data_IF_328327836266
#
_entry.id   IF_328327836266
#
_cell.length_a   1.000
_cell.length_b   1.000
_cell.length_c   1.000
_cell.angle_alpha   90.00
_cell.angle_beta   90.00
_cell.angle_gamma   90.00
#
_symmetry.space_group_name_H-M   'P 1'
#
loop_
_entity.id
_entity.type
_entity.pdbx_description
1 polymer ?
#
# COMPACT_ATOMS: atom_id res chain seq x y z
N UNK A 1 -7.97 11.51 5.50
CA UNK A 1 -6.39 10.89 5.52
C UNK A 1 -6.13 9.34 4.66
N UNK A 2 -5.81 8.61 3.95
CA UNK A 2 -6.39 7.46 3.53
C UNK A 2 -5.83 6.79 4.78
N UNK A 3 -5.95 5.41 5.18
CA UNK A 3 -5.72 4.37 6.15
C UNK A 3 -5.06 3.41 5.22
N UNK A 4 -4.35 2.42 5.93
CA UNK A 4 -3.58 1.01 5.46
C UNK A 4 -4.64 0.67 4.78
N UNK A 5 -5.71 -0.19 5.03
CA UNK A 5 -6.64 -0.79 4.89
C UNK A 5 -7.37 -0.08 3.34
N UNK A 6 -7.50 1.14 3.28
CA UNK A 6 -7.81 1.80 1.66
C UNK A 6 -6.86 1.74 0.69
N UNK A 7 -5.35 1.98 1.29
CA UNK A 7 -4.04 1.60 0.44
C UNK A 7 -4.26 0.36 -0.15
N UNK A 8 -4.43 -0.87 1.36
CA UNK A 8 -4.92 -2.10 0.46
C UNK A 8 -5.52 -2.64 -0.22
N UNK A 9 -6.96 -2.01 -0.57
CA UNK A 9 -7.96 -2.21 -1.16
C UNK A 9 -7.99 -2.07 -2.05
N UNK A 10 -7.34 -0.21 -2.51
CA UNK A 10 -7.17 0.14 -3.47
C UNK A 10 -6.08 -0.56 -4.43
N UNK A 11 -4.74 -1.13 -3.71
CA UNK A 11 -3.68 -2.22 -4.68
C UNK A 11 -4.24 -3.55 -5.01
N UNK A 12 -4.95 -4.09 -4.03
CA UNK A 12 -5.77 -5.56 -4.52
C UNK A 12 -6.83 -5.53 -5.33
N UNK A 13 -7.35 -3.87 -5.86
CA UNK A 13 -8.36 -3.84 -6.98
C UNK A 13 -7.57 -3.50 -8.12
N UNK A 14 -6.10 -3.60 -8.24
CA UNK A 14 -4.90 -3.11 -8.86
C UNK A 14 -5.21 -1.59 -9.61
N UNK A 15 -5.75 -0.65 -8.72
CA UNK A 15 -5.85 0.80 -8.93
C UNK A 15 -4.51 1.14 -8.40
N UNK A 16 -3.53 0.94 -7.80
CA UNK A 16 -2.40 1.18 -7.78
C UNK A 16 -1.08 -0.13 -7.80
N UNK A 17 0.30 0.56 -8.30
CA UNK A 17 1.28 -0.18 -8.36
C UNK A 17 1.87 0.17 -7.36
N UNK A 18 3.16 -1.38 -7.14
CA UNK A 18 3.96 -1.58 -5.93
C UNK A 18 4.23 -0.22 -5.59
N UNK A 19 5.21 0.63 -6.53
CA UNK A 19 5.81 1.99 -6.79
C UNK A 19 4.74 3.22 -6.50
N UNK A 20 3.33 3.02 -6.50
CA UNK A 20 2.52 4.48 -6.28
C UNK A 20 2.23 3.58 -4.78
N UNK A 21 2.30 2.76 -4.12
CA UNK A 21 1.82 2.17 -2.75
C UNK A 21 3.14 2.79 -2.58
N UNK A 22 3.96 2.91 -2.25
CA UNK A 22 5.40 3.47 -1.93
C UNK A 22 5.66 4.54 -2.34
N UNK A 23 4.93 5.35 -2.68
CA UNK A 23 4.88 7.52 -2.67
C UNK A 23 4.16 7.72 -1.32
N UNK A 24 2.89 6.77 -0.89
CA UNK A 24 2.45 6.62 0.69
C UNK A 24 3.27 6.76 1.87
N UNK A 25 4.26 6.07 1.58
CA UNK A 25 4.95 6.02 2.68
C UNK A 25 6.19 7.42 2.84
N UNK A 26 6.33 8.27 4.00
CA UNK A 26 5.75 7.92 5.02
C UNK A 26 4.32 8.62 5.43
N UNK A 27 3.66 9.35 4.39
CA UNK A 27 2.41 10.22 3.95
C UNK A 27 1.26 9.38 5.08
N UNK A 28 0.97 8.38 4.02
CA UNK A 28 -0.13 7.50 4.96
C UNK A 28 0.03 6.49 5.32
N UNK A 29 0.93 5.76 5.26
CA UNK A 29 1.41 4.03 5.43
C UNK A 29 3.14 4.13 5.71
N UNK A 30 3.27 3.19 6.69
CA UNK A 30 4.99 2.81 7.11
C UNK A 30 5.34 2.22 6.16
N UNK A 31 6.68 1.93 5.67
CA UNK A 31 7.60 1.20 5.14
C UNK A 31 7.00 -0.42 5.08
N UNK A 32 7.30 -0.95 6.28
CA UNK A 32 6.41 -2.41 7.10
C UNK A 32 4.81 -2.23 6.49
N UNK A 33 4.11 -1.31 5.93
CA UNK A 33 2.83 -1.76 5.76
C UNK A 33 2.56 -1.32 4.20
N UNK A 34 3.63 -0.81 3.64
CA UNK A 34 3.86 -1.31 2.48
C UNK A 34 4.25 -2.18 1.78
N UNK A 35 5.16 -3.13 2.26
CA UNK A 35 5.69 -3.91 2.04
C UNK A 35 5.02 -5.09 2.38
N UNK A 36 3.93 -5.16 3.68
CA UNK A 36 2.93 -5.99 3.49
C UNK A 36 1.78 -5.96 2.44
N UNK A 37 1.70 -5.10 2.27
CA UNK A 37 0.65 -4.64 0.88
C UNK A 37 1.19 -5.13 -0.25
N UNK A 38 2.11 -4.90 -0.70
CA UNK A 38 3.07 -5.54 -1.87
C UNK A 38 3.48 -6.82 -2.05
N UNK A 39 4.05 -7.13 -1.04
CA UNK A 39 4.29 -8.99 -0.54
C UNK A 39 3.45 -9.36 -0.15
N UNK A 40 2.36 -9.49 -0.80
CA UNK A 40 1.30 -10.68 -0.48
C UNK A 40 2.05 -11.71 -0.23
N UNK A 41 2.63 -12.38 1.54
CA UNK A 41 2.86 -13.78 1.23
C UNK A 41 2.45 -14.59 0.63
N UNK A 42 3.24 -14.98 0.05
CA UNK A 42 2.46 -16.29 -1.13
C UNK A 42 1.68 -17.21 -0.47
#
# INVERSE_FOLDING_TARGET
MYSYEDIKMMYDWNCFTADQVRQFVPLCITEEEADKIINKES
#
